data_IF_138564256381
#
_entry.id   IF_138564256381
#
_cell.length_a   1.000
_cell.length_b   1.000
_cell.length_c   1.000
_cell.angle_alpha   90.00
_cell.angle_beta   90.00
_cell.angle_gamma   90.00
#
_symmetry.space_group_name_H-M   'P 1'
#
loop_
_entity.id
_entity.type
_entity.pdbx_description
1 polymer ?
#
# COMPACT_ATOMS: atom_id res chain seq x y z
N UNK A 1 -1.94 -98.76 15.77
CA UNK A 1 -2.74 -98.53 14.98
C UNK A 1 -3.97 -97.28 14.42
N UNK A 2 -3.93 -96.30 14.45
CA UNK A 2 -4.96 -95.38 13.78
C UNK A 2 -6.08 -94.79 14.67
N UNK A 3 -6.42 -93.71 14.85
CA UNK A 3 -6.51 -92.40 13.72
C UNK A 3 -7.51 -91.53 14.45
N UNK A 4 -7.39 -90.26 14.21
CA UNK A 4 -8.26 -89.18 13.80
C UNK A 4 -8.99 -88.85 14.87
N UNK A 5 -8.81 -87.67 15.67
CA UNK A 5 -9.61 -86.32 16.25
C UNK A 5 -8.93 -84.92 15.70
N UNK A 6 -9.51 -84.73 14.86
CA UNK A 6 -9.00 -83.20 13.94
C UNK A 6 -10.33 -82.91 13.33
N UNK A 7 -10.93 -82.12 14.49
CA UNK A 7 -12.14 -81.14 14.01
C UNK A 7 -13.38 -81.11 14.70
N UNK A 8 -12.92 -80.12 15.36
CA UNK A 8 -13.70 -79.23 16.42
C UNK A 8 -13.78 -77.89 17.58
N UNK A 9 -11.89 -78.33 17.17
CA UNK A 9 -11.37 -77.22 18.16
C UNK A 9 -10.79 -75.82 17.20
N UNK A 10 -11.16 -75.35 16.35
CA UNK A 10 -10.53 -74.14 15.72
C UNK A 10 -11.10 -72.79 15.26
N UNK A 11 -12.34 -72.86 16.07
CA UNK A 11 -13.62 -71.67 15.84
C UNK A 11 -13.90 -70.53 16.97
N UNK A 12 -13.13 -70.85 17.98
CA UNK A 12 -13.76 -70.29 19.40
C UNK A 12 -12.82 -68.93 19.04
N UNK A 13 -11.64 -68.62 19.44
CA UNK A 13 -11.33 -67.87 19.13
C UNK A 13 -11.38 -66.32 18.33
N UNK A 14 -11.25 -66.66 17.48
CA UNK A 14 -11.93 -65.50 16.26
C UNK A 14 -13.10 -64.68 16.20
N UNK A 15 -14.08 -65.23 17.63
CA UNK A 15 -15.24 -64.08 18.13
C UNK A 15 -14.69 -62.94 19.12
N UNK A 16 -13.47 -63.03 19.62
CA UNK A 16 -13.15 -61.81 20.67
C UNK A 16 -12.13 -61.08 20.87
N UNK A 17 -11.42 -60.98 19.01
CA UNK A 17 -10.90 -59.77 18.30
C UNK A 17 -11.84 -59.21 17.43
N UNK A 18 -13.00 -58.96 17.94
CA UNK A 18 -13.63 -57.90 16.89
C UNK A 18 -14.39 -56.64 18.02
N UNK A 19 -13.52 -56.35 18.90
CA UNK A 19 -14.18 -55.49 19.95
C UNK A 19 -13.86 -53.89 19.53
N UNK A 20 -12.07 -53.83 18.82
CA UNK A 20 -11.77 -52.76 18.56
C UNK A 20 -11.86 -52.20 17.16
N UNK A 21 -13.15 -52.03 16.41
CA UNK A 21 -14.08 -51.24 15.64
C UNK A 21 -13.63 -49.57 16.03
N UNK A 22 -12.66 -49.04 15.53
CA UNK A 22 -13.06 -47.54 15.56
C UNK A 22 -14.46 -46.88 15.35
N UNK A 23 -14.43 -46.25 15.74
CA UNK A 23 -15.68 -45.98 16.04
C UNK A 23 -16.36 -45.33 14.73
N UNK A 24 -17.34 -45.08 14.12
CA UNK A 24 -17.73 -44.67 12.32
C UNK A 24 -16.95 -43.49 12.37
N UNK A 25 -16.55 -42.66 11.44
CA UNK A 25 -16.20 -41.42 11.46
C UNK A 25 -18.26 -40.19 11.54
N UNK A 26 -17.83 -39.49 12.40
CA UNK A 26 -19.02 -38.66 12.67
C UNK A 26 -19.29 -37.88 11.54
N UNK A 27 -20.28 -38.00 11.04
CA UNK A 27 -20.73 -37.50 9.73
C UNK A 27 -21.30 -35.99 9.36
N UNK A 28 -20.93 -35.79 11.27
CA UNK A 28 -21.54 -34.35 11.70
C UNK A 28 -20.47 -34.01 11.68
N UNK A 29 -19.08 -33.74 11.78
CA UNK A 29 -17.92 -33.43 11.59
C UNK A 29 -17.54 -33.44 10.54
N UNK A 30 -17.45 -34.05 9.92
CA UNK A 30 -17.06 -34.32 8.33
C UNK A 30 -17.96 -33.11 8.11
N UNK A 31 -19.33 -32.77 7.83
CA UNK A 31 -19.94 -31.42 7.51
C UNK A 31 -18.97 -30.23 8.00
N UNK A 32 -19.20 -30.33 9.18
CA UNK A 32 -18.64 -29.18 9.46
C UNK A 32 -16.57 -28.99 9.28
N UNK A 33 -16.26 -29.40 9.09
CA UNK A 33 -15.00 -29.64 8.37
C UNK A 33 -14.96 -29.06 6.63
N UNK A 34 -16.03 -29.56 6.04
CA UNK A 34 -16.19 -29.32 4.70
C UNK A 34 -17.00 -27.63 4.75
N UNK A 35 -17.90 -27.38 5.66
CA UNK A 35 -18.21 -26.17 5.28
C UNK A 35 -17.16 -25.11 5.81
N UNK A 36 -16.62 -25.48 7.16
CA UNK A 36 -15.19 -24.41 7.36
C UNK A 36 -14.20 -24.48 6.48
N UNK A 37 -13.67 -25.54 5.17
CA UNK A 37 -12.86 -25.43 4.46
C UNK A 37 -13.30 -24.23 3.10
N UNK A 38 -15.08 -24.48 2.86
CA UNK A 38 -15.56 -23.60 1.96
C UNK A 38 -15.21 -22.24 2.83
N UNK A 39 -15.36 -21.56 3.93
CA UNK A 39 -15.08 -20.20 3.84
C UNK A 39 -14.21 -20.11 4.56
N UNK A 40 -13.05 -20.90 4.23
CA UNK A 40 -11.57 -20.65 4.43
C UNK A 40 -11.24 -20.34 2.88
N UNK A 41 -11.44 -20.85 1.99
CA UNK A 41 -11.23 -20.94 0.72
C UNK A 41 -11.66 -19.63 -0.38
N UNK A 42 -13.21 -19.07 0.18
CA UNK A 42 -13.71 -17.75 0.07
C UNK A 42 -13.53 -16.52 1.05
N UNK A 43 -12.57 -16.68 2.08
CA UNK A 43 -11.81 -15.97 2.76
C UNK A 43 -10.57 -15.40 1.83
N UNK A 44 -9.89 -16.44 2.04
CA UNK A 44 -8.61 -16.64 1.23
C UNK A 44 -8.64 -15.89 -0.41
N UNK A 45 -9.73 -16.39 -1.20
CA UNK A 45 -10.01 -15.47 -2.03
C UNK A 45 -10.09 -13.84 -1.98
N UNK A 46 -10.65 -13.76 -1.18
CA UNK A 46 -11.12 -12.47 -0.62
C UNK A 46 -9.80 -11.39 -0.48
N UNK A 47 -8.68 -12.22 0.13
CA UNK A 47 -7.42 -11.95 0.88
C UNK A 47 -6.40 -11.49 -0.59
N UNK A 48 -7.02 -12.78 -1.47
CA UNK A 48 -5.94 -12.64 -2.49
C UNK A 48 -6.46 -11.29 -3.20
N UNK A 49 -8.00 -11.01 -3.81
CA UNK A 49 -8.15 -9.99 -4.03
C UNK A 49 -8.10 -9.22 -3.56
N UNK A 50 -8.24 -8.80 -2.82
CA UNK A 50 -7.90 -7.16 -1.56
C UNK A 50 -6.23 -6.51 -2.14
N UNK A 51 -5.66 -8.11 -1.95
CA UNK A 51 -4.09 -7.75 -1.91
C UNK A 51 -3.90 -7.05 -3.34
N UNK A 52 -4.70 -7.96 -4.20
CA UNK A 52 -4.12 -7.71 -5.61
C UNK A 52 -4.76 -6.34 -6.13
N UNK A 53 -5.91 -6.10 -5.40
CA UNK A 53 -6.47 -4.33 -5.62
C UNK A 53 -5.15 -4.03 -5.20
N UNK A 54 -5.03 -3.84 -3.75
CA UNK A 54 -3.90 -2.92 -3.32
C UNK A 54 -2.84 -2.78 -3.50
N UNK A 55 -2.35 -3.94 -4.84
CA UNK A 55 -1.15 -3.41 -5.56
C UNK A 55 -1.35 -3.06 -7.03
N UNK A 56 -2.35 -3.07 -7.53
CA UNK A 56 -2.59 -2.14 -8.92
C UNK A 56 -3.96 -0.94 -8.47
N UNK A 57 -4.80 -0.54 -7.45
CA UNK A 57 -4.30 0.79 -6.97
C UNK A 57 -3.45 1.48 -5.92
N UNK A 58 -2.48 1.95 -7.06
CA UNK A 58 -1.54 2.89 -6.11
C UNK A 58 -1.67 3.85 -5.41
N UNK A 59 -2.02 3.06 -4.33
CA UNK A 59 -2.71 4.25 -3.16
C UNK A 59 -1.00 4.92 -2.88
N UNK A 60 -1.34 6.35 -3.65
CA UNK A 60 -0.46 7.51 -3.32
C UNK A 60 0.25 6.94 -1.67
N UNK A 61 1.16 7.07 -1.48
CA UNK A 61 1.44 6.71 -0.19
C UNK A 61 1.51 8.47 0.46
N UNK A 62 0.71 8.19 1.94
CA UNK A 62 0.18 9.34 2.65
C UNK A 62 1.48 10.30 2.77
N UNK A 63 2.40 9.90 2.65
CA UNK A 63 4.31 10.47 2.93
C UNK A 63 4.17 11.37 1.22
N UNK A 64 3.98 10.98 0.52
CA UNK A 64 3.66 11.32 -1.07
C UNK A 64 2.91 12.34 -1.12
N UNK A 65 1.78 12.40 -1.14
CA UNK A 65 0.70 12.78 -0.82
C UNK A 65 1.17 14.02 -0.16
N UNK A 66 1.02 13.82 1.09
CA UNK A 66 1.66 15.12 1.78
C UNK A 66 3.13 16.11 1.71
N UNK A 67 3.80 15.46 1.02
CA UNK A 67 5.12 16.31 0.45
C UNK A 67 4.79 16.84 -1.43
N UNK A 68 3.77 16.34 -1.88
CA UNK A 68 3.27 17.19 -2.77
C UNK A 68 2.55 18.33 -2.55
N UNK A 69 1.46 18.13 -1.42
CA UNK A 69 0.46 19.04 -1.02
C UNK A 69 1.44 20.31 -0.46
N UNK A 70 2.59 20.01 0.32
CA UNK A 70 3.33 20.76 0.88
C UNK A 70 4.44 22.14 -0.52
N UNK A 71 4.89 20.83 -1.28
CA UNK A 71 5.36 21.55 -2.21
C UNK A 71 4.66 22.31 -2.95
N UNK A 72 2.77 22.10 -2.74
CA UNK A 72 2.26 22.77 -3.97
C UNK A 72 2.13 24.47 -3.50
N UNK A 73 1.95 24.48 -1.94
CA UNK A 73 1.49 25.35 -1.20
C UNK A 73 2.88 26.16 -1.44
N UNK A 74 4.08 25.23 -1.02
CA UNK A 74 5.29 26.16 -1.43
C UNK A 74 5.04 27.22 -2.30
N UNK A 75 5.20 26.26 -3.78
CA UNK A 75 4.91 27.22 -5.26
C UNK A 75 3.93 27.71 -5.32
N UNK A 76 2.51 27.84 -4.91
CA UNK A 76 2.18 28.76 -5.36
C UNK A 76 2.07 30.43 -4.09
N UNK A 77 2.42 30.13 -2.77
CA UNK A 77 3.01 31.23 -1.93
C UNK A 77 3.86 31.58 -2.73
N UNK A 78 5.43 31.40 -3.01
CA UNK A 78 6.46 31.82 -3.87
C UNK A 78 5.60 32.69 -5.16
N UNK A 79 4.96 31.90 -5.66
CA UNK A 79 5.00 32.25 -6.96
C UNK A 79 3.85 33.86 -6.15
N UNK A 80 3.14 33.51 -5.77
CA UNK A 80 2.28 34.86 -5.11
C UNK A 80 3.08 36.29 -4.69
N UNK A 81 4.18 35.78 -3.77
CA UNK A 81 5.01 36.71 -3.05
C UNK A 81 6.26 37.55 -4.71
N UNK A 82 6.43 36.66 -5.38
CA UNK A 82 6.86 37.39 -6.83
C UNK A 82 6.17 38.36 -7.31
N UNK A 83 5.02 37.71 -7.97
CA UNK A 83 3.73 38.72 -8.09
C UNK A 83 3.70 40.03 -7.61
N UNK A 84 3.75 39.84 -6.09
CA UNK A 84 3.08 40.76 -5.25
C UNK A 84 4.26 41.66 -5.11
N UNK A 85 5.85 41.41 -5.37
CA UNK A 85 7.08 42.16 -5.39
C UNK A 85 6.98 42.94 -6.82
N UNK A 86 6.83 42.29 -8.00
CA UNK A 86 6.10 42.65 -9.08
C UNK A 86 5.41 44.09 -9.37
N UNK A 87 4.46 43.87 -8.63
CA UNK A 87 3.16 44.96 -8.80
C UNK A 87 3.78 45.83 -7.49
N UNK A 88 4.62 45.77 -6.64
CA UNK A 88 4.87 46.98 -5.84
C UNK A 88 6.14 47.78 -6.33
N UNK A 89 7.07 47.23 -7.35
CA UNK A 89 8.60 47.64 -7.98
C UNK A 89 8.44 48.46 -8.91
N UNK A 90 9.43 49.27 -8.78
CA UNK A 90 9.59 50.38 -10.05
C UNK A 90 9.84 48.93 -11.70
N UNK A 91 9.06 49.77 -12.67
CA UNK A 91 9.27 49.19 -13.97
C UNK A 91 8.44 47.94 -13.76
N UNK A 92 7.48 47.32 -12.77
CA UNK A 92 6.90 46.47 -12.75
C UNK A 92 8.09 44.83 -12.71
N UNK A 93 8.74 44.80 -12.08
CA UNK A 93 9.88 43.70 -12.51
C UNK A 93 9.88 42.92 -11.43
N UNK A 94 10.11 41.67 -11.28
CA UNK A 94 10.57 40.53 -10.10
C UNK A 94 11.78 40.63 -9.79
N UNK A 95 12.14 39.89 -8.32
CA UNK A 95 13.28 40.16 -7.89
C UNK A 95 14.47 39.61 -8.30
N UNK A 96 15.69 39.88 -8.34
CA UNK A 96 16.99 39.17 -8.28
C UNK A 96 17.14 38.22 -6.99
N UNK A 97 17.83 36.92 -7.19
CA UNK A 97 18.12 35.84 -6.51
C UNK A 97 18.01 36.50 -5.44
N UNK A 98 18.85 37.13 -4.48
CA UNK A 98 19.81 37.95 -3.92
C UNK A 98 18.33 39.03 -2.78
N UNK A 99 16.88 39.01 -3.20
CA UNK A 99 16.33 39.88 -3.11
C UNK A 99 14.88 38.92 -2.70
N UNK A 100 14.81 37.47 -3.24
CA UNK A 100 13.85 37.09 -2.80
C UNK A 100 13.92 36.19 -1.47
N UNK A 101 12.96 36.92 -0.83
CA UNK A 101 12.38 36.23 0.65
C UNK A 101 11.44 34.60 0.49
N UNK A 102 11.97 34.08 1.03
CA UNK A 102 10.92 32.51 0.75
C UNK A 102 9.96 32.83 1.84
N UNK A 103 8.55 32.39 1.43
CA UNK A 103 8.02 32.48 2.19
C UNK A 103 7.74 31.05 3.26
N UNK A 104 7.09 31.74 4.29
CA UNK A 104 7.12 30.61 5.14
C UNK A 104 6.56 28.85 4.81
N UNK A 105 5.62 28.91 3.78
CA UNK A 105 5.55 27.75 3.41
C UNK A 105 6.44 26.98 2.35
N UNK A 106 7.10 28.24 2.30
CA UNK A 106 8.53 27.14 1.83
C UNK A 106 9.81 26.36 2.78
N UNK A 107 9.20 26.68 3.84
CA UNK A 107 10.30 26.42 5.09
C UNK A 107 10.41 24.83 4.80
N UNK A 108 11.71 24.09 4.57
CA UNK A 108 12.59 22.76 4.33
C UNK A 108 11.87 22.38 3.40
N UNK A 109 11.18 23.40 2.33
CA UNK A 109 11.44 23.11 1.00
C UNK A 109 12.64 23.33 -0.03
N UNK A 110 12.51 22.45 -1.19
CA UNK A 110 13.86 22.64 -1.85
C UNK A 110 13.55 23.29 -3.08
N UNK A 111 13.71 24.93 -3.48
CA UNK A 111 13.35 25.24 -4.43
C UNK A 111 14.05 25.54 -5.26
N UNK A 112 14.30 25.31 -6.49
CA UNK A 112 14.97 25.13 -7.36
C UNK A 112 14.47 26.25 -8.46
N UNK A 113 15.65 27.24 -8.98
CA UNK A 113 14.98 28.00 -10.14
C UNK A 113 16.09 27.52 -11.12
N UNK A 114 15.50 27.35 -12.35
CA UNK A 114 15.53 27.72 -13.57
C UNK A 114 15.80 29.01 -14.18
N UNK A 115 14.98 30.18 -13.90
CA UNK A 115 14.75 31.16 -14.42
C UNK A 115 14.27 31.93 -13.38
N UNK A 116 14.76 33.25 -13.42
CA UNK A 116 14.35 34.21 -12.32
C UNK A 116 14.93 35.70 -13.18
N UNK A 117 14.22 36.30 -14.03
CA UNK A 117 14.51 37.23 -14.49
C UNK A 117 14.04 38.46 -14.22
N UNK A 118 14.18 39.65 -14.78
CA UNK A 118 13.29 41.54 -14.47
C UNK A 118 11.81 41.04 -14.89
N UNK A 119 11.53 40.39 -16.08
CA UNK A 119 10.19 40.01 -16.54
C UNK A 119 10.00 38.57 -16.61
N UNK A 120 10.59 37.87 -16.10
CA UNK A 120 9.83 36.43 -15.84
C UNK A 120 10.84 35.42 -14.95
N UNK A 121 9.73 34.27 -14.31
CA UNK A 121 10.27 33.33 -13.59
C UNK A 121 10.18 31.74 -14.31
N UNK A 122 10.47 30.71 -13.37
CA UNK A 122 10.32 29.60 -13.55
C UNK A 122 11.01 28.76 -12.07
N UNK A 123 10.50 28.16 -11.76
CA UNK A 123 11.45 27.54 -10.43
C UNK A 123 10.28 26.14 -10.24
N UNK A 124 11.46 25.06 -10.00
CA UNK A 124 10.01 23.75 -9.22
C UNK A 124 10.76 23.67 -7.76
N UNK A 125 9.81 22.93 -7.22
CA UNK A 125 10.09 22.69 -5.39
C UNK A 125 10.28 20.88 -5.82
N UNK A 126 11.09 20.56 -5.29
CA UNK A 126 12.11 19.26 -5.43
C UNK A 126 11.85 18.51 -4.02
N UNK A 127 11.83 17.11 -3.89
CA UNK A 127 11.99 16.53 -2.76
C UNK A 127 13.44 15.98 -2.93
N UNK A 128 13.72 15.01 -1.59
CA UNK A 128 15.39 14.79 -1.14
C UNK A 128 16.47 14.24 -2.59
N UNK A 129 15.25 13.43 -3.82
CA UNK A 129 15.97 12.72 -4.61
C UNK A 129 16.06 13.82 -5.80
N UNK A 130 15.17 14.46 -5.94
CA UNK A 130 15.69 15.77 -7.20
C UNK A 130 13.89 15.49 -7.55
N UNK A 131 13.36 14.86 -7.70
CA UNK A 131 11.76 14.49 -7.95
C UNK A 131 10.94 16.09 -7.82
N UNK A 132 10.75 16.27 -9.01
CA UNK A 132 10.06 17.87 -9.21
C UNK A 132 8.59 17.18 -8.43
N UNK A 133 7.86 17.92 -7.34
CA UNK A 133 6.94 17.94 -6.41
C UNK A 133 5.67 18.62 -7.40
N UNK A 134 6.40 20.19 -7.77
CA UNK A 134 5.57 21.10 -8.00
C UNK A 134 6.22 21.87 -8.95
N UNK A 135 5.83 23.25 -9.79
CA UNK A 135 6.49 23.74 -10.68
C UNK A 135 5.69 24.59 -10.98
N UNK A 136 6.25 26.10 -11.04
CA UNK A 136 5.22 27.23 -11.52
C UNK A 136 6.46 28.35 -12.37
N UNK A 137 5.35 29.05 -13.40
CA UNK A 137 6.22 29.97 -14.05
C UNK A 137 5.20 31.11 -14.65
N UNK A 138 6.05 32.54 -14.50
CA UNK A 138 5.22 33.63 -14.56
C UNK A 138 5.77 34.64 -15.86
N UNK A 139 5.14 34.93 -16.65
CA UNK A 139 5.65 35.66 -17.52
C UNK A 139 7.02 36.48 -17.80
#
# INVERSE_FOLDING_TARGET
MSSMKVGFLLLAPLLLLSACRPPPPDPQAAQQIAALSARIGTLETEVAELRAGQRDSGVANADDVTARAAAQNCAIALARALELFRQGSVGSRYPTPSQVDLPDACEGQRVGWQKLEAQQYTFAVTNGDGQVLAQQSGP
#
